data_IF_429830487251
#
_entry.id   IF_429830487251
#
_cell.length_a   1.000
_cell.length_b   1.000
_cell.length_c   1.000
_cell.angle_alpha   90.00
_cell.angle_beta   90.00
_cell.angle_gamma   90.00
#
_symmetry.space_group_name_H-M   'P 1'
#
loop_
_entity.id
_entity.type
_entity.pdbx_description
1 polymer ?
#
# COMPACT_ATOMS: atom_id res chain seq x y z
N UNK A 1 -4.79 7.28 -1.70
CA UNK A 1 -3.39 7.55 -1.73
C UNK A 1 -2.76 6.93 -0.46
N UNK A 2 -1.40 6.34 -0.70
CA UNK A 2 -1.05 5.74 0.61
C UNK A 2 -0.24 7.19 0.76
N UNK A 3 0.35 7.40 2.27
CA UNK A 3 1.47 7.49 2.91
C UNK A 3 2.13 7.16 3.95
N UNK A 4 3.44 7.28 4.29
CA UNK A 4 4.07 7.05 5.13
C UNK A 4 4.86 8.17 5.99
N UNK A 5 4.64 8.36 7.33
CA UNK A 5 4.89 9.08 8.08
C UNK A 5 5.24 8.89 9.62
N UNK A 6 6.34 8.56 10.20
CA UNK A 6 6.41 8.69 11.37
C UNK A 6 5.59 7.43 12.40
N UNK A 7 6.05 6.22 11.54
CA UNK A 7 5.55 4.67 11.76
C UNK A 7 4.21 4.49 11.63
N UNK A 8 3.78 5.54 10.58
CA UNK A 8 2.37 5.36 10.41
C UNK A 8 2.13 5.12 8.87
N UNK A 9 0.99 3.99 8.60
CA UNK A 9 0.88 4.26 7.16
C UNK A 9 -0.94 5.21 7.09
N UNK A 10 -0.59 5.72 6.62
CA UNK A 10 -2.28 6.45 6.34
C UNK A 10 -2.90 6.16 4.45
N UNK A 11 -3.97 5.63 4.85
CA UNK A 11 -4.55 5.41 3.41
C UNK A 11 -5.81 6.73 3.55
N UNK A 12 -5.98 6.88 2.26
CA UNK A 12 -6.97 7.51 1.93
C UNK A 12 -7.52 7.48 0.44
N UNK A 13 -8.91 7.43 0.92
CA UNK A 13 -9.96 7.48 -0.53
C UNK A 13 -10.61 8.34 -0.56
N UNK A 14 -11.22 8.91 -1.90
CA UNK A 14 -12.07 9.92 -2.48
C UNK A 14 -13.12 8.86 -3.12
N UNK A 15 -14.52 8.99 -2.36
CA UNK A 15 -15.19 8.98 -3.51
C UNK A 15 -16.16 10.14 -4.04
N UNK A 16 -16.72 10.74 -4.86
CA UNK A 16 -17.40 11.65 -5.14
C UNK A 16 -18.98 11.64 -4.70
N UNK A 17 -19.51 10.43 -4.36
CA UNK A 17 -20.75 10.03 -3.65
C UNK A 17 -20.96 9.84 -2.47
N UNK A 18 -19.54 9.16 -1.66
CA UNK A 18 -19.32 8.89 -0.07
C UNK A 18 -18.60 9.30 0.23
N UNK A 19 -17.84 10.71 -0.56
CA UNK A 19 -17.04 11.58 0.31
C UNK A 19 -15.88 11.11 0.46
N UNK A 20 -14.62 11.54 1.46
CA UNK A 20 -13.21 11.23 1.96
C UNK A 20 -13.16 10.58 3.08
N UNK A 21 -12.39 9.33 2.75
CA UNK A 21 -12.11 8.59 4.30
C UNK A 21 -10.78 8.43 4.51
N UNK A 22 -9.77 8.70 5.43
CA UNK A 22 -8.44 8.48 5.93
C UNK A 22 -8.60 7.24 7.28
N UNK A 23 -7.53 6.59 7.38
CA UNK A 23 -7.47 5.64 7.98
C UNK A 23 -6.12 5.61 8.53
N UNK A 24 -5.76 5.57 9.11
CA UNK A 24 -4.42 5.53 9.97
C UNK A 24 -3.65 4.23 10.32
N UNK A 25 -2.39 3.84 10.07
CA UNK A 25 -2.17 2.04 10.59
C UNK A 25 -1.25 2.05 11.17
N UNK A 26 -0.83 1.74 12.40
CA UNK A 26 0.61 1.53 12.63
C UNK A 26 1.67 0.82 11.88
N UNK A 27 2.95 0.92 11.15
CA UNK A 27 3.50 0.16 11.11
C UNK A 27 4.76 0.55 11.20
N UNK A 28 5.74 -0.60 11.23
CA UNK A 28 7.12 -0.57 11.18
C UNK A 28 7.75 0.46 9.64
N UNK A 29 8.23 1.18 9.67
CA UNK A 29 8.88 1.73 8.45
C UNK A 29 10.79 2.14 8.21
N UNK A 30 10.62 2.06 6.87
CA UNK A 30 12.00 2.65 7.67
C UNK A 30 12.58 3.37 5.61
N UNK A 31 13.23 3.84 5.37
CA UNK A 31 13.34 5.17 3.95
C UNK A 31 12.85 6.08 3.96
N UNK A 32 12.56 6.97 3.31
CA UNK A 32 11.93 8.28 2.72
C UNK A 32 10.24 8.23 2.72
N UNK A 33 9.98 9.17 3.22
CA UNK A 33 8.30 9.54 3.16
C UNK A 33 8.08 9.47 1.72
N UNK A 34 6.96 8.79 1.47
CA UNK A 34 6.24 8.43 -0.06
C UNK A 34 4.57 9.17 0.25
N UNK A 35 4.13 9.30 -1.05
CA UNK A 35 2.81 9.47 -1.30
C UNK A 35 2.35 8.98 -2.76
N UNK A 36 1.87 8.03 -2.38
CA UNK A 36 1.28 7.13 -4.04
C UNK A 36 -0.12 6.84 -4.30
N UNK A 37 -0.54 7.01 -5.45
CA UNK A 37 -2.29 6.21 -5.86
C UNK A 37 -1.91 5.07 -6.42
N UNK A 38 -2.94 4.35 -5.46
CA UNK A 38 -3.07 2.97 -6.11
C UNK A 38 -4.48 2.45 -6.47
N UNK A 39 -4.92 1.51 -7.84
CA UNK A 39 -6.06 1.07 -7.13
C UNK A 39 -6.43 0.61 -6.74
N UNK A 40 -7.22 0.49 -5.86
CA UNK A 40 -7.20 -0.46 -4.52
C UNK A 40 -7.97 -1.39 -4.81
N UNK A 41 -8.18 -1.92 -6.07
CA UNK A 41 -9.18 -3.30 -6.34
C UNK A 41 -7.61 -4.24 -6.13
N UNK A 42 -7.03 -3.82 -6.73
CA UNK A 42 -5.31 -4.71 -6.88
C UNK A 42 -5.17 -5.08 -5.38
N UNK A 43 -5.25 -3.69 -4.71
CA UNK A 43 -4.67 -3.77 -3.32
C UNK A 43 -5.61 -5.10 -2.60
N UNK A 44 -7.05 -4.95 -2.58
CA UNK A 44 -7.79 -5.60 -1.73
C UNK A 44 -7.99 -7.20 -1.96
N UNK A 45 -7.42 -7.41 -3.80
CA UNK A 45 -7.04 -8.73 -3.72
C UNK A 45 -5.96 -9.50 -3.83
N UNK A 46 -4.98 -8.97 -3.86
CA UNK A 46 -3.59 -8.96 -2.98
C UNK A 46 -4.10 -9.43 -1.42
N UNK A 47 -4.45 -9.02 -0.85
CA UNK A 47 -4.47 -8.94 0.67
C UNK A 47 -5.64 -10.05 0.68
N UNK A 48 -6.15 -10.74 -0.30
CA UNK A 48 -7.26 -11.77 -0.19
C UNK A 48 -6.44 -13.16 -0.08
N UNK A 49 -5.29 -12.67 -0.77
CA UNK A 49 -4.18 -14.10 -1.42
C UNK A 49 -3.43 -13.81 -0.22
N UNK A 50 -2.98 -13.66 0.67
CA UNK A 50 -1.68 -13.50 1.62
C UNK A 50 -2.57 -14.62 2.63
N UNK A 51 -1.64 -15.44 3.72
CA UNK A 51 -1.95 -16.09 4.74
C UNK A 51 -1.28 -15.43 5.50
N UNK A 52 -0.49 -14.48 5.24
CA UNK A 52 0.51 -14.23 6.75
C UNK A 52 -0.17 -13.06 7.44
N UNK A 53 0.31 -13.20 9.06
CA UNK A 53 -0.90 -12.10 10.07
C UNK A 53 0.10 -10.69 9.68
N UNK A 54 1.56 -10.58 8.91
CA UNK A 54 2.29 -9.31 8.80
C UNK A 54 2.55 -9.50 6.84
N UNK A 55 2.58 -8.13 6.40
CA UNK A 55 2.83 -7.95 5.22
C UNK A 55 4.21 -6.99 5.17
N UNK A 56 4.79 -7.24 4.31
CA UNK A 56 5.93 -6.25 3.70
C UNK A 56 5.99 -5.83 2.26
N UNK A 57 5.57 -4.15 2.55
CA UNK A 57 5.60 -3.49 1.22
C UNK A 57 6.26 -2.64 1.25
N UNK A 58 6.93 -2.82 -0.33
CA UNK A 58 8.45 -2.53 -0.90
C UNK A 58 7.90 -1.82 -1.98
N UNK A 59 8.64 0.08 -1.72
CA UNK A 59 8.14 0.67 -2.72
C UNK A 59 9.96 0.89 -3.76
N UNK A 60 9.34 1.13 -4.75
CA UNK A 60 11.14 1.61 -5.84
C UNK A 60 11.05 2.83 -5.93
N UNK A 61 10.20 3.86 -5.60
CA UNK A 61 9.89 5.70 -6.01
C UNK A 61 8.32 5.39 -6.30
N UNK A 62 7.81 6.65 -6.77
CA UNK A 62 6.72 6.98 -7.12
C UNK A 62 5.79 5.90 -8.25
N UNK A 63 7.14 6.19 -9.24
CA UNK A 63 6.72 5.28 -10.96
C UNK A 63 7.37 4.27 -10.62
N UNK A 64 7.28 3.24 -9.85
CA UNK A 64 7.94 1.72 -9.46
C UNK A 64 7.04 0.90 -8.71
N UNK A 65 6.37 -0.24 -9.68
CA UNK A 65 5.62 -1.26 -8.75
C UNK A 65 6.28 -0.94 -7.53
N UNK A 66 5.08 -1.53 -6.49
CA UNK A 66 4.94 -1.72 -5.35
C UNK A 66 4.99 -3.32 -5.51
N UNK A 67 5.94 -4.27 -4.72
CA UNK A 67 6.10 -5.31 -4.16
C UNK A 67 5.59 -5.45 -2.48
N UNK A 68 4.40 -6.47 -2.90
CA UNK A 68 4.08 -7.04 -1.67
C UNK A 68 4.49 -8.13 -1.41
N UNK A 69 4.87 -8.58 -0.03
CA UNK A 69 5.22 -10.22 0.58
C UNK A 69 4.98 -10.51 1.60
N UNK A 70 4.77 -11.80 1.94
CA UNK A 70 4.57 -11.71 3.49
C UNK A 70 5.62 -11.29 4.19
N UNK A 71 6.13 -11.11 5.83
CA UNK A 71 6.81 -10.79 6.03
C UNK A 71 8.25 -12.28 6.14
N UNK A 72 7.36 -13.24 6.94
CA UNK A 72 8.11 -14.53 7.55
C UNK A 72 8.13 -15.22 6.16
N UNK A 73 7.15 -15.05 4.48
CA UNK A 73 7.08 -16.04 3.41
C UNK A 73 7.21 -15.10 2.18
N UNK A 74 8.15 -15.46 1.73
CA UNK A 74 8.40 -14.97 0.38
C UNK A 74 8.08 -15.72 -0.74
N UNK A 75 7.70 -16.82 -1.16
CA UNK A 75 7.29 -17.99 -1.81
C UNK A 75 6.38 -16.66 -2.83
N UNK A 76 5.48 -16.14 -1.86
CA UNK A 76 4.24 -15.87 -2.63
C UNK A 76 4.36 -14.00 -2.50
N UNK A 77 4.71 -13.51 -4.45
CA UNK A 77 4.94 -12.35 -4.49
C UNK A 77 4.13 -11.50 -5.34
N UNK A 78 3.59 -10.11 -4.49
CA UNK A 78 2.55 -9.57 -5.64
C UNK A 78 2.81 -8.15 -6.32
N UNK A 79 2.83 -7.86 -7.10
CA UNK A 79 3.19 -6.57 -7.77
C UNK A 79 2.10 -5.69 -8.02
N UNK A 80 2.13 -4.65 -7.96
CA UNK A 80 1.05 -3.25 -8.35
C UNK A 80 1.36 -2.39 -8.91
N UNK A 81 1.49 -1.77 -10.26
CA UNK A 81 1.35 -0.84 -10.49
C UNK A 81 1.09 0.66 -10.07
N UNK A 82 1.49 1.66 -9.94
CA UNK A 82 0.77 2.96 -9.26
C UNK A 82 0.01 3.59 -10.83
N UNK A 83 -0.60 4.21 -10.36
CA UNK A 83 -1.74 4.70 -11.11
C UNK A 83 -1.09 6.09 -10.94
N UNK A 84 -0.38 6.47 -12.82
CA UNK A 84 0.60 7.66 -13.08
C UNK A 84 -0.10 9.38 -12.78
N UNK A 85 -1.43 9.38 -13.26
CA UNK A 85 -2.16 10.64 -12.74
C UNK A 85 -3.19 10.88 -12.14
N UNK A 86 -3.24 11.79 -11.49
CA UNK A 86 -4.60 12.53 -10.45
C UNK A 86 -5.20 13.80 -11.22
#
# INVERSE_FOLDING_TARGET
>A
KIYEKENLLEIQTNNPELGEHTVTLPCETSGEDLSIVFNYRYLLECLSSFYSEKLLLKFGGENKPLLITGLNDTSFRYLVMPIRDL
#
